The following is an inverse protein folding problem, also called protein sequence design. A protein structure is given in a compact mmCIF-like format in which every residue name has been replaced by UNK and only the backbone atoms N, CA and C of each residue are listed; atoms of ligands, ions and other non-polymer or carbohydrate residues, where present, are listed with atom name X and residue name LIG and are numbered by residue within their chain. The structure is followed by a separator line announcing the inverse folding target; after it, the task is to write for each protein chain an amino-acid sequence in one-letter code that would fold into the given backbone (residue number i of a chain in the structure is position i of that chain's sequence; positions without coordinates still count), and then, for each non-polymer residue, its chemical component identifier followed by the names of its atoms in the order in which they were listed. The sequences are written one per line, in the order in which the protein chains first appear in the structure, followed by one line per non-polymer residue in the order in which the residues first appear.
data_IF_132118362829
#
_entry.id   IF_132118362829
#
_cell.length_a   1.000
_cell.length_b   1.000
_cell.length_c   1.000
_cell.angle_alpha   90.00
_cell.angle_beta   90.00
_cell.angle_gamma   90.00
#
_symmetry.space_group_name_H-M   'P 1'
#
loop_
_entity.id
_entity.type
_entity.pdbx_description
1 polymer ?
#
# COMPACT_ATOMS: atom_id res chain seq x y z
N UNK A 1 7.84 -2.14 5.79
CA UNK A 1 6.55 -1.71 5.36
C UNK A 1 6.11 -3.55 6.12
N UNK A 2 5.27 -3.59 6.77
CA UNK A 2 4.44 -4.33 7.42
C UNK A 2 2.82 -4.85 6.05
N UNK A 3 1.94 -4.20 5.82
CA UNK A 3 1.34 -4.17 4.71
C UNK A 3 0.47 -2.85 4.42
N UNK A 4 0.05 -3.57 3.08
CA UNK A 4 -0.77 -1.96 2.34
C UNK A 4 -1.66 -2.61 2.01
N UNK A 5 -3.00 -1.84 1.76
CA UNK A 5 -4.26 -2.13 1.66
C UNK A 5 -4.21 -0.85 0.65
N UNK A 6 -4.99 -1.35 -0.72
CA UNK A 6 -5.54 0.14 -1.69
C UNK A 6 -6.49 -0.59 -1.61
N UNK A 7 -7.54 -0.17 -2.06
CA UNK A 7 -9.39 0.55 -1.71
C UNK A 7 -9.64 1.05 -2.90
N UNK A 8 -10.27 0.27 -4.40
CA UNK A 8 -10.33 1.17 -5.63
C UNK A 8 -11.78 1.66 -5.46
N UNK A 9 -12.51 2.36 -5.88
CA UNK A 9 -14.07 2.98 -5.56
C UNK A 9 -15.15 2.18 -6.32
N UNK A 10 -14.32 1.18 -6.78
CA UNK A 10 -15.25 -0.15 -7.77
C UNK A 10 -15.18 -0.96 -6.90
N UNK A 11 -15.11 -1.10 -5.47
CA UNK A 11 -14.78 -2.29 -4.16
C UNK A 11 -13.58 -3.43 -4.52
N UNK A 12 -12.84 -3.10 -5.60
CA UNK A 12 -11.40 -3.69 -5.91
C UNK A 12 -10.63 -3.41 -4.44
N UNK A 13 -10.16 -4.51 -4.20
CA UNK A 13 -9.03 -4.34 -2.67
C UNK A 13 -7.95 -5.33 -3.08
N UNK A 14 -6.86 -4.40 -3.60
CA UNK A 14 -5.48 -4.93 -3.66
C UNK A 14 -5.13 -5.26 -1.93
N UNK A 15 -4.35 -6.44 -1.34
CA UNK A 15 -4.04 -6.35 -0.18
C UNK A 15 -2.84 -6.88 -0.01
N UNK A 16 -1.73 -6.39 0.64
CA UNK A 16 -0.31 -7.24 0.42
C UNK A 16 0.64 -6.88 2.01
N UNK A 17 1.30 -8.24 2.17
CA UNK A 17 1.42 -8.21 3.77
C UNK A 17 3.12 -9.08 3.61
N UNK A 18 4.06 -8.86 5.12
CA UNK A 18 5.14 -9.60 5.20
C UNK A 18 4.48 -10.43 6.78
N UNK A 19 5.55 -11.50 6.12
CA UNK A 19 5.44 -11.85 7.91
C UNK A 19 6.14 -11.65 9.27
N UNK A 20 7.18 -10.62 8.39
CA UNK A 20 7.91 -10.04 9.13
C UNK A 20 9.23 -9.21 8.94
N UNK A 21 9.98 -8.61 9.38
CA UNK A 21 10.69 -7.35 8.43
C UNK A 21 11.94 -7.92 7.41
N UNK A 22 12.49 -9.07 7.50
CA UNK A 22 13.39 -9.82 7.20
C UNK A 22 12.94 -10.73 5.78
N UNK A 23 10.97 -10.80 5.73
CA UNK A 23 10.90 -11.47 4.55
C UNK A 23 11.30 -10.67 3.29
N UNK A 24 12.04 -11.01 1.89
CA UNK A 24 12.03 -10.51 0.73
C UNK A 24 11.13 -9.66 0.19
N UNK A 25 9.80 -10.53 -0.23
CA UNK A 25 8.95 -9.93 -1.01
C UNK A 25 7.49 -9.81 -0.23
N UNK A 26 6.74 -9.30 -0.64
CA UNK A 26 5.08 -9.26 -0.27
C UNK A 26 4.44 -10.34 -0.52
N UNK A 27 3.94 -11.01 0.39
CA UNK A 27 2.66 -12.09 -0.19
C UNK A 27 1.32 -11.20 -0.20
N UNK A 28 0.58 -11.25 -1.59
CA UNK A 28 -0.24 -10.74 -2.18
C UNK A 28 -1.51 -11.85 -1.86
N UNK A 29 -2.59 -11.42 -1.24
CA UNK A 29 -3.51 -11.87 -0.77
C UNK A 29 -5.04 -11.60 -2.42
N UNK A 30 -6.07 -12.91 -1.82
CA UNK A 30 -7.43 -12.34 -2.49
C UNK A 30 -6.72 -12.58 -3.92
N UNK A 31 -5.50 -13.48 -4.18
CA UNK A 31 -5.44 -13.85 -5.87
C UNK A 31 -6.46 -14.20 -6.38
N UNK A 32 -7.08 -13.93 -7.56
CA UNK A 32 -8.04 -15.22 -7.80
C UNK A 32 -7.91 -16.57 -8.03
N UNK A 33 -8.87 -17.33 -8.08
CA UNK A 33 -8.19 -18.70 -8.40
C UNK A 33 -7.51 -18.95 -9.93
N UNK A 34 -6.79 -19.70 -9.86
CA UNK A 34 -6.15 -20.28 -11.28
C UNK A 34 -5.23 -18.94 -12.00
N UNK A 35 -5.08 -17.96 -11.34
CA UNK A 35 -4.22 -17.21 -11.63
C UNK A 35 -3.27 -16.91 -10.92
N UNK A 36 -1.62 -16.58 -11.40
CA UNK A 36 -0.27 -16.32 -10.92
C UNK A 36 -0.02 -15.09 -10.88
N UNK A 37 0.75 -14.68 -9.92
CA UNK A 37 1.54 -13.18 -9.94
C UNK A 37 2.66 -13.48 -11.28
N UNK A 38 2.26 -12.59 -11.97
CA UNK A 38 3.44 -12.61 -13.11
C UNK A 38 5.00 -12.60 -12.38
N UNK A 39 5.62 -12.18 -11.44
CA UNK A 39 6.86 -12.63 -10.84
C UNK A 39 6.57 -12.96 -9.15
N UNK A 40 7.09 -13.74 -8.90
CA UNK A 40 7.41 -13.44 -7.06
C UNK A 40 7.28 -12.07 -6.30
N UNK A 41 7.99 -10.83 -6.92
CA UNK A 41 8.08 -9.63 -5.92
C UNK A 41 7.30 -8.78 -7.09
N UNK A 42 6.24 -8.98 -7.76
CA UNK A 42 5.60 -8.01 -8.44
C UNK A 42 4.58 -7.04 -7.32
N UNK A 43 4.48 -7.17 -6.31
CA UNK A 43 4.14 -6.49 -5.39
C UNK A 43 5.05 -5.09 -4.74
N UNK A 44 6.59 -5.99 -4.93
CA UNK A 44 7.81 -4.80 -3.54
C UNK A 44 7.46 -3.19 -3.86
N UNK A 45 7.18 -3.08 -5.66
CA UNK A 45 7.15 -1.94 -5.83
C UNK A 45 6.02 -1.06 -5.14
N UNK A 46 4.76 -1.57 -4.78
CA UNK A 46 3.32 -1.41 -3.64
C UNK A 46 4.67 -0.76 -2.32
N UNK A 47 4.88 -1.88 -1.75
CA UNK A 47 5.61 -1.77 -0.65
C UNK A 47 6.79 -0.36 -0.36
N UNK A 48 7.48 -0.43 -1.54
CA UNK A 48 8.33 0.82 -1.73
C UNK A 48 7.68 1.85 -2.26
N UNK A 49 6.99 2.18 -2.46
CA UNK A 49 6.11 3.09 -2.95
C UNK A 49 6.28 4.78 -2.14
N UNK A 50 6.09 4.55 -0.96
CA UNK A 50 6.59 5.74 0.13
C UNK A 50 8.35 6.10 0.21
N UNK A 51 9.37 5.24 -0.53
CA UNK A 51 10.07 5.41 -0.49
C UNK A 51 11.35 6.64 -1.60
N UNK A 52 11.60 7.27 -1.37
CA UNK A 52 12.31 8.04 -2.68
C UNK A 52 10.88 8.85 -3.20
N UNK A 53 10.08 9.11 -2.18
CA UNK A 53 8.59 9.83 -2.80
C UNK A 53 9.12 11.09 -3.98
N UNK A 54 8.31 11.08 -4.64
CA UNK A 54 9.12 12.34 -6.45
C UNK A 54 8.08 12.70 -6.49
N UNK A 55 7.85 14.21 -6.47
CA UNK A 55 6.66 15.29 -6.22
C UNK A 55 6.67 16.20 -7.63
N UNK A 56 6.08 15.97 -7.71
CA UNK A 56 5.86 16.94 -9.65
C UNK A 56 5.58 18.26 -8.90
N UNK A 57 4.54 18.59 -7.87
CA UNK A 57 4.20 19.66 -8.03
C UNK A 57 3.05 19.94 -6.10
N UNK A 58 2.97 20.68 -5.69
CA UNK A 58 1.88 21.09 -4.36
C UNK A 58 0.88 21.81 -4.84
N UNK A 59 -0.33 21.51 -4.47
CA UNK A 59 -1.21 22.48 -4.39
C UNK A 59 -1.83 22.51 -2.46
N UNK A 60 -2.25 23.65 -2.49
CA UNK A 60 -2.95 24.27 -0.85
C UNK A 60 -4.18 22.93 -0.84
N UNK A 61 -4.48 21.86 -0.04
CA UNK A 61 -5.38 21.39 0.09
C UNK A 61 -7.24 22.20 -0.17
N UNK A 62 -7.24 23.38 0.71
CA UNK A 62 -8.39 24.54 0.25
C UNK A 62 -8.49 24.92 -1.31
N UNK A 63 -7.49 24.76 -2.13
CA UNK A 63 -7.28 25.48 -3.36
C UNK A 63 -7.75 23.56 -4.48
N UNK A 64 -7.94 22.61 -4.16
CA UNK A 64 -8.27 21.61 -4.69
C UNK A 64 -9.24 21.33 -4.34
N UNK A 65 -10.15 20.57 -5.53
CA UNK A 65 -11.26 20.15 -6.07
C UNK A 65 -11.62 19.23 -7.13
N UNK A 66 -11.54 17.82 -6.31
CA UNK A 66 -11.57 16.31 -6.97
C UNK A 66 -13.02 16.72 -7.51
N UNK A 67 -13.80 17.17 -7.51
CA UNK A 67 -15.11 16.71 -8.59
C UNK A 67 -15.93 15.75 -7.96
N UNK A 68 -16.56 15.64 -8.82
CA UNK A 68 -17.35 14.21 -8.79
C UNK A 68 -16.32 12.78 -8.53
N UNK A 69 -15.03 12.41 -8.78
CA UNK A 69 -13.85 11.99 -8.66
C UNK A 69 -13.60 11.12 -7.52
N UNK A 70 -13.98 10.00 -7.11
CA UNK A 70 -13.68 9.32 -6.21
C UNK A 70 -12.81 8.69 -5.96
N UNK A 71 -11.62 9.43 -4.86
CA UNK A 71 -10.63 8.56 -4.46
C UNK A 71 -10.08 7.16 -4.48
N UNK A 72 -8.77 6.56 -4.98
CA UNK A 72 -8.48 5.11 -4.25
C UNK A 72 -7.79 5.43 -2.94
N UNK A 73 -7.91 4.68 -2.39
CA UNK A 73 -7.70 4.42 -0.66
C UNK A 73 -6.36 3.31 -0.43
N UNK A 74 -5.51 4.01 -0.08
CA UNK A 74 -3.93 3.75 -0.02
C UNK A 74 -3.20 3.43 1.58
N UNK A 75 -3.92 2.42 2.38
CA UNK A 75 -2.88 2.07 3.39
C UNK A 75 -2.11 1.71 4.15
N UNK A 76 -0.89 2.03 4.92
CA UNK A 76 0.37 1.87 4.83
C UNK A 76 0.53 1.30 6.30
N UNK A 77 1.27 0.28 6.72
CA UNK A 77 1.19 0.24 7.75
C UNK A 77 2.98 -0.45 8.02
N UNK A 78 3.69 0.07 8.82
CA UNK A 78 4.95 -0.50 9.20
C UNK A 78 4.77 -1.46 10.96
N UNK A 79 6.06 -1.89 10.56
CA UNK A 79 6.27 -3.24 12.08
C UNK A 79 5.84 -2.43 13.46
N UNK A 80 6.44 -1.02 13.45
CA UNK A 80 6.61 -0.10 14.68
C UNK A 80 5.20 0.43 14.75
N UNK A 81 4.05 0.32 14.21
CA UNK A 81 2.81 0.30 14.49
C UNK A 81 2.58 1.97 13.59
N UNK A 82 3.67 2.86 13.00
CA UNK A 82 3.15 4.09 11.99
C UNK A 82 2.23 3.32 10.77
N UNK A 83 1.19 4.20 10.49
CA UNK A 83 0.12 3.94 9.87
C UNK A 83 0.13 5.25 8.92
N UNK A 84 0.40 5.10 7.61
CA UNK A 84 0.02 6.64 6.69
C UNK A 84 -1.00 5.67 5.53
N UNK A 85 -2.16 6.96 5.19
CA UNK A 85 -2.68 6.81 4.13
C UNK A 85 -2.87 7.93 3.44
N UNK A 86 -2.35 7.37 2.22
CA UNK A 86 -2.75 8.12 0.87
C UNK A 86 -4.36 8.16 0.42
N UNK A 87 -4.63 9.37 -0.20
CA UNK A 87 -5.82 9.60 -0.76
C UNK A 87 -5.86 9.89 -2.08
N UNK A 88 -5.70 8.96 -3.34
CA UNK A 88 -5.39 9.45 -4.40
C UNK A 88 -6.27 9.86 -5.38
N UNK A 89 -6.62 10.76 -6.34
CA UNK A 89 -7.36 11.18 -7.71
C UNK A 89 -6.92 11.15 -8.34
N UNK A 90 -7.00 10.64 -9.50
CA UNK A 90 -6.87 11.04 -11.31
C UNK A 90 -7.85 12.34 -11.13
N UNK A 91 -7.42 13.15 -11.45
CA UNK A 91 -8.05 13.79 -11.84
C UNK A 91 -7.48 15.05 -13.40
N UNK A 92 -7.97 15.23 -14.56
CA UNK A 92 -7.86 15.05 -15.80
C UNK A 92 -6.88 14.30 -16.10
N UNK A 93 -5.52 14.76 -16.67
CA UNK A 93 -4.61 13.95 -16.60
C UNK A 93 -3.22 13.75 -15.38
N UNK A 94 -3.45 14.21 -14.57
CA UNK A 94 -2.72 14.51 -13.19
C UNK A 94 -3.20 13.51 -11.75
N UNK A 95 -2.09 12.88 -11.07
CA UNK A 95 -2.44 11.87 -10.08
C UNK A 95 -2.16 13.22 -8.90
N UNK A 96 -3.08 13.42 -8.29
CA UNK A 96 -3.30 14.04 -7.05
C UNK A 96 -3.27 13.20 -5.66
N UNK A 97 -2.15 12.87 -4.75
CA UNK A 97 -2.35 13.11 -3.40
C UNK A 97 -2.25 14.04 -2.14
N UNK A 98 -3.84 13.62 -1.15
CA UNK A 98 -3.26 13.99 0.11
C UNK A 98 -2.72 12.71 0.99
N UNK A 99 -1.93 12.99 1.72
CA UNK A 99 -1.85 11.92 3.21
C UNK A 99 -1.87 12.19 4.16
N UNK A 100 -2.11 11.43 5.36
CA UNK A 100 -2.26 11.37 6.47
C UNK A 100 -1.29 10.27 7.52
N UNK A 101 -1.13 10.48 8.38
CA UNK A 101 -0.18 9.75 9.15
C UNK A 101 -0.74 9.56 10.56
N UNK A 102 -0.86 8.20 11.38
CA UNK A 102 -1.62 7.80 12.62
C UNK A 102 -0.44 6.95 12.80
N UNK A 103 -1.01 6.70 14.54
CA UNK A 103 -0.50 5.09 15.05
C UNK A 103 -1.67 4.41 15.08
N UNK A 104 -1.29 2.96 14.74
CA UNK A 104 -2.41 1.92 14.91
C UNK A 104 -2.61 1.85 16.54
N UNK A 105 -4.14 1.94 16.99
CA UNK A 105 -4.23 2.14 18.68
C UNK A 105 -3.73 0.59 18.98
N UNK A 106 -3.38 0.67 20.29
CA UNK A 106 -2.98 -0.57 20.65
C UNK A 106 -3.89 -1.77 20.84
N UNK A 107 -5.20 -1.72 20.57
CA UNK A 107 -6.27 -2.62 20.72
C UNK A 107 -6.34 -3.46 19.16
N UNK A 108 -6.06 -2.97 18.08
CA UNK A 108 -5.77 -3.35 16.56
C UNK A 108 -4.75 -4.34 16.48
N UNK A 109 -4.11 -4.53 17.87
CA UNK A 109 -3.12 -5.43 17.29
C UNK A 109 -3.16 -6.99 17.56
N UNK A 110 -4.53 -6.96 18.38
CA UNK A 110 -5.04 -8.45 18.72
C UNK A 110 -6.59 -9.09 18.01
N UNK A 111 -6.97 -8.24 16.59
CA UNK A 111 -7.86 -8.60 15.61
C UNK A 111 -7.01 -9.39 14.36
N UNK A 112 -5.86 -9.61 14.29
CA UNK A 112 -5.30 -10.81 13.12
C UNK A 112 -5.10 -12.31 13.78
N UNK A 113 -5.99 -12.60 14.21
CA UNK A 113 -6.00 -14.10 14.35
C UNK A 113 -6.90 -14.58 13.48
N UNK A 114 -6.70 -15.32 13.11
CA UNK A 114 -7.34 -16.52 12.21
C UNK A 114 -6.13 -17.30 11.36
N UNK A 115 -5.05 -17.75 12.08
CA UNK A 115 -5.24 -19.14 11.69
C UNK A 115 -3.89 -19.88 12.61
N UNK A 116 -4.07 -20.68 13.65
CA UNK A 116 -2.82 -21.64 14.04
C UNK A 116 -1.10 -21.36 14.97
N UNK A 117 -1.76 -21.13 16.13
CA UNK A 117 -0.61 -21.69 16.98
C UNK A 117 0.87 -21.11 16.86
N UNK A 118 1.49 -20.11 17.42
CA UNK A 118 2.60 -20.05 18.06
C UNK A 118 2.57 -19.10 19.61
N UNK A 119 3.04 -20.08 20.59
CA UNK A 119 3.61 -19.39 21.92
C UNK A 119 4.31 -18.21 21.58
N UNK A 120 3.98 -17.25 22.46
CA UNK A 120 4.79 -15.96 23.30
C UNK A 120 6.34 -15.50 22.87
N UNK A 121 6.48 -14.76 21.72
CA UNK A 121 7.95 -14.38 21.45
C UNK A 121 7.37 -12.70 20.92
N UNK A 122 8.24 -11.88 21.52
CA UNK A 122 8.66 -11.27 22.86
C UNK A 122 9.04 -9.71 22.68
N UNK A 123 8.44 -9.00 23.71
CA UNK A 123 9.10 -7.86 23.56
C UNK A 123 10.64 -7.63 23.07
N UNK A 124 10.80 -7.25 22.53
CA UNK A 124 11.96 -6.61 21.18
C UNK A 124 11.63 -5.06 21.72
N UNK A 125 12.16 -4.66 23.37
CA UNK A 125 12.81 -3.49 22.78
C UNK A 125 13.44 -2.40 22.01
N UNK A 126 12.50 -1.82 21.20
CA UNK A 126 13.19 -0.61 19.88
C UNK A 126 12.99 0.59 20.96
N UNK A 127 14.18 0.60 21.77
CA UNK A 127 14.38 1.77 22.58
C UNK A 127 15.05 2.71 21.66
N UNK A 128 15.11 2.85 20.65
CA UNK A 128 15.56 4.19 20.03
C UNK A 128 14.98 4.70 18.84
N UNK A 129 13.69 4.15 18.96
CA UNK A 129 12.67 4.45 17.22
C UNK A 129 11.75 5.41 17.83
N UNK A 130 11.33 6.59 17.69
CA UNK A 130 10.37 7.58 18.08
C UNK A 130 9.30 6.93 18.06
N UNK A 131 8.50 7.04 18.89
CA UNK A 131 7.11 6.39 19.40
C UNK A 131 6.31 6.85 17.91
N UNK A 132 5.67 5.76 17.79
CA UNK A 132 4.49 5.72 15.88
C UNK A 132 3.85 7.31 16.07
N UNK A 133 2.99 7.64 17.37
CA UNK A 133 2.16 8.66 17.42
C UNK A 133 3.06 10.08 17.36
N UNK A 134 4.07 10.34 17.97
CA UNK A 134 5.68 11.29 17.56
C UNK A 134 5.46 11.39 16.55
N UNK A 135 5.91 10.27 15.75
CA UNK A 135 6.14 10.37 14.05
C UNK A 135 5.03 10.47 13.38
N UNK A 136 4.30 10.44 13.86
CA UNK A 136 2.64 10.36 13.08
C UNK A 136 1.96 12.37 12.65
N UNK A 137 2.21 12.85 14.34
CA UNK A 137 2.35 13.92 14.02
C UNK A 137 3.31 14.82 13.33
N UNK A 138 4.55 14.31 13.72
CA UNK A 138 5.56 15.22 12.67
C UNK A 138 5.66 14.86 11.41
N UNK A 139 4.89 13.79 10.58
CA UNK A 139 4.34 13.67 9.55
C UNK A 139 3.46 14.53 9.21
N UNK A 140 2.48 14.81 10.08
CA UNK A 140 1.31 15.17 9.64
C UNK A 140 1.44 16.92 9.91
N UNK A 141 2.28 17.20 10.16
CA UNK A 141 3.08 18.65 10.42
C UNK A 141 3.49 19.35 9.10
N UNK A 142 4.34 18.36 8.55
CA UNK A 142 4.44 18.06 7.35
C UNK A 142 3.21 18.38 5.85
N UNK A 143 2.56 17.61 5.89
CA UNK A 143 1.50 17.27 4.55
C UNK A 143 0.49 17.32 4.99
N UNK A 144 -0.38 18.23 6.46
CA UNK A 144 -1.60 18.29 6.16
C UNK A 144 -1.49 19.71 5.56
N UNK A 145 -3.01 19.83 5.02
CA UNK A 145 -3.23 21.20 4.37
C UNK A 145 -2.69 21.15 2.70
N UNK A 146 -1.85 20.09 2.35
CA UNK A 146 -1.63 19.94 0.77
C UNK A 146 -2.21 19.00 0.52
N UNK A 147 -1.76 18.83 -1.81
CA UNK A 147 -2.61 18.35 -2.10
C UNK A 147 -1.25 18.27 -3.02
N UNK A 148 -0.62 16.82 -3.32
CA UNK A 148 1.00 16.74 -4.27
C UNK A 148 0.34 16.07 -5.46
N UNK A 149 0.90 16.53 -6.47
CA UNK A 149 1.08 15.75 -7.78
C UNK A 149 2.19 15.14 -8.22
N UNK A 150 2.01 13.68 -8.15
CA UNK A 150 2.60 12.54 -8.73
C UNK A 150 2.80 12.39 -9.63
N UNK A 151 4.30 12.25 -10.05
CA UNK A 151 4.54 11.67 -12.04
C UNK A 151 4.03 10.16 -11.83
N UNK A 152 3.55 9.66 -12.89
CA UNK A 152 2.67 8.76 -13.64
C UNK A 152 3.41 7.12 -12.42
N UNK A 153 4.57 7.39 -12.81
CA UNK A 153 5.24 6.09 -12.26
C UNK A 153 5.41 5.29 -11.12
N UNK A 154 5.26 6.77 -10.03
CA UNK A 154 5.01 6.81 -8.71
C UNK A 154 3.67 6.81 -8.17
N UNK A 155 2.85 7.01 -9.02
CA UNK A 155 1.10 6.93 -8.43
C UNK A 155 0.67 5.46 -8.96
N UNK A 156 1.07 5.28 -10.20
CA UNK A 156 0.82 3.28 -10.25
C UNK A 156 1.32 2.53 -8.69
N UNK A 157 2.33 2.64 -8.53
CA UNK A 157 2.70 1.96 -7.00
C UNK A 157 1.58 2.15 -5.79
N UNK A 158 0.90 3.31 -6.13
CA UNK A 158 0.04 3.87 -4.68
C UNK A 158 -1.66 2.96 -5.43
N UNK A 159 -1.63 3.39 -6.36
CA UNK A 159 -3.26 2.98 -7.54
C UNK A 159 -3.17 1.53 -8.22
N UNK A 160 -2.18 0.98 -7.74
CA UNK A 160 -2.09 -0.62 -8.40
C UNK A 160 -3.61 -1.23 -8.13
N UNK A 161 -3.67 -2.37 -9.67
CA UNK A 161 -4.73 -3.16 -9.63
C UNK A 161 -4.36 -4.50 -9.63
N UNK A 162 -5.39 -5.90 -8.95
CA UNK A 162 -4.75 -6.87 -9.13
C UNK A 162 -4.42 -7.11 -10.48
N UNK A 163 -4.94 -7.09 -11.43
CA UNK A 163 -4.39 -7.18 -12.49
C UNK A 163 -3.65 -6.70 -12.86
N UNK A 164 -2.51 -5.88 -12.49
CA UNK A 164 -1.07 -5.48 -12.63
C UNK A 164 -0.31 -6.67 -12.22
N UNK A 165 -0.56 -6.86 -11.50
CA UNK A 165 0.29 -8.19 -9.99
C UNK A 165 0.44 -9.08 -11.04
N UNK A 166 -0.64 -10.03 -11.81
CA UNK A 166 -0.68 -10.98 -12.54
C UNK A 166 -0.30 -11.15 -13.79
N UNK A 167 0.16 -12.42 -14.13
CA UNK A 167 0.67 -13.00 -15.31
C UNK A 167 -0.77 -12.61 -16.08
N UNK A 168 0.10 -12.43 -17.42
CA UNK A 168 -1.14 -12.73 -18.72
C UNK A 168 -2.15 -14.10 -18.40
N UNK A 169 -2.86 -14.06 -18.51
CA UNK A 169 -3.92 -15.33 -19.16
C UNK A 169 -3.35 -15.99 -19.84
N UNK A 170 -2.28 -17.54 -19.63
CA UNK A 170 -2.05 -17.98 -20.43
C UNK A 170 -3.20 -19.15 -21.00
N UNK A 171 -3.36 -18.78 -22.68
CA UNK A 171 -3.83 -19.36 -23.23
C UNK A 171 -3.14 -21.07 -22.90
N UNK A 172 -3.59 -22.10 -21.89
CA UNK A 172 -3.67 -23.10 -21.29
C UNK A 172 -4.08 -24.01 -22.52
N UNK A 173 -3.57 -23.70 -23.92
CA UNK A 173 -3.58 -25.13 -24.70
C UNK A 173 -3.28 -25.11 -25.87
N UNK A 174 -2.07 -25.90 -26.23
CA UNK A 174 -1.42 -25.91 -27.34
C UNK A 174 -0.10 -25.43 -28.11
N UNK A 175 1.20 -25.89 -26.83
CA UNK A 175 2.22 -26.68 -27.20
C UNK A 175 2.68 -27.87 -26.68
N UNK A 176 1.66 -28.81 -26.80
CA UNK A 176 1.31 -30.38 -26.42
C UNK A 176 1.72 -30.48 -28.55
N UNK A 177 2.46 -31.61 -28.31
CA UNK A 177 2.66 -32.34 -29.79
C UNK A 177 2.16 -32.26 -30.86
N UNK A 178 2.88 -31.81 -31.75
CA UNK A 178 3.38 -32.78 -33.11
C UNK A 178 4.26 -33.65 -33.61
N UNK A 179 3.60 -34.96 -33.93
CA UNK A 179 4.01 -35.96 -34.09
C UNK A 179 5.80 -35.49 -34.69
#
# INVERSE_FOLDING_TARGET
MKSVRIEHPDGEVVEISKPDPDATDFTVHNIPKGRKLTFPGAANGIGAALAGLELDDVIAAKNFDPGSVPPVLTRFETFDGLIIEAKGWRVDDHYMFAFTASAQPAASQADAEDDADSTKAGNASETDKPDPAERAKTLNAKVDGWVYRLPSYKADEFIKRMSDLLAAEEASSQRQERP
#
